data_IF_980112167811
#
_entry.id   IF_980112167811
#
_cell.length_a   1.000
_cell.length_b   1.000
_cell.length_c   1.000
_cell.angle_alpha   90.00
_cell.angle_beta   90.00
_cell.angle_gamma   90.00
#
_symmetry.space_group_name_H-M   'P 1'
#
loop_
_entity.id
_entity.type
_entity.pdbx_description
1 polymer ?
#
# COMPACT_ATOMS: atom_id res chain seq x y z
N UNK A 1 10.12 70.39 -17.92
CA UNK A 1 9.66 68.83 -17.69
C UNK A 1 9.81 68.19 -18.99
N UNK A 2 10.54 66.95 -17.96
CA UNK A 2 11.08 66.11 -18.87
C UNK A 2 10.38 65.42 -19.53
N UNK A 3 10.43 65.51 -21.18
CA UNK A 3 9.75 64.07 -21.52
C UNK A 3 10.48 62.79 -21.16
N UNK A 4 9.20 62.55 -20.73
CA UNK A 4 9.44 60.46 -20.65
C UNK A 4 9.36 59.70 -21.62
N UNK A 5 11.06 59.14 -21.49
CA UNK A 5 10.82 58.48 -23.13
C UNK A 5 9.88 57.59 -23.48
N UNK A 6 9.62 57.63 -24.56
CA UNK A 6 8.60 56.43 -25.22
C UNK A 6 9.27 54.74 -25.32
N UNK A 7 10.09 54.99 -25.02
CA UNK A 7 10.71 53.26 -25.11
C UNK A 7 10.91 52.84 -23.42
N UNK A 8 11.10 53.61 -22.58
CA UNK A 8 10.99 53.31 -21.19
C UNK A 8 9.32 52.98 -20.97
N UNK A 9 8.16 53.63 -21.37
CA UNK A 9 7.09 53.43 -20.86
C UNK A 9 6.66 51.82 -21.52
N UNK A 10 7.47 51.44 -22.74
CA UNK A 10 7.28 50.28 -23.03
C UNK A 10 7.58 49.19 -22.48
N UNK A 11 9.19 49.59 -22.15
CA UNK A 11 10.12 48.83 -21.47
C UNK A 11 8.54 48.29 -20.09
N UNK A 12 8.28 49.13 -19.50
CA UNK A 12 7.29 49.27 -17.90
C UNK A 12 6.28 48.76 -18.28
N UNK A 13 5.83 48.53 -19.80
CA UNK A 13 4.55 47.67 -20.04
C UNK A 13 4.35 46.61 -20.32
N UNK A 14 5.65 46.14 -20.89
CA UNK A 14 6.44 44.80 -21.24
C UNK A 14 6.55 43.96 -20.04
N UNK A 15 7.27 44.55 -18.82
CA UNK A 15 7.62 44.07 -17.33
C UNK A 15 6.18 44.17 -16.74
N UNK A 16 5.67 44.59 -16.77
CA UNK A 16 4.21 44.66 -16.13
C UNK A 16 3.22 43.75 -16.73
N UNK A 17 2.96 43.39 -17.94
CA UNK A 17 2.24 42.06 -18.86
C UNK A 17 3.13 40.84 -17.99
N UNK A 18 4.57 40.65 -18.17
CA UNK A 18 5.23 39.35 -17.70
C UNK A 18 5.12 39.40 -16.54
N UNK A 19 4.94 40.35 -15.49
CA UNK A 19 4.73 40.30 -13.54
C UNK A 19 3.03 39.33 -13.96
N UNK A 20 2.16 40.10 -14.43
CA UNK A 20 0.65 39.72 -14.25
C UNK A 20 0.78 38.04 -15.15
N UNK A 21 1.68 37.72 -16.14
CA UNK A 21 1.87 36.49 -16.16
C UNK A 21 2.18 35.58 -15.40
N UNK A 22 3.09 35.95 -14.71
CA UNK A 22 3.75 35.22 -13.55
C UNK A 22 2.83 34.62 -12.72
N UNK A 23 2.03 36.02 -12.38
CA UNK A 23 1.43 35.64 -10.91
C UNK A 23 -0.10 35.32 -11.51
N UNK A 24 -0.72 35.15 -12.57
CA UNK A 24 -1.58 34.00 -12.58
C UNK A 24 -1.41 32.74 -12.95
N UNK A 25 0.27 32.29 -13.04
CA UNK A 25 0.39 30.48 -12.47
C UNK A 25 0.39 30.32 -10.93
N UNK A 26 0.08 30.86 -10.22
CA UNK A 26 0.03 30.84 -8.63
C UNK A 26 -1.66 30.05 -8.62
N UNK A 27 -1.96 29.20 -9.76
CA UNK A 27 -3.06 28.02 -9.62
C UNK A 27 -2.74 27.89 -7.99
N UNK A 28 -3.91 27.89 -6.83
CA UNK A 28 -4.68 27.67 -5.95
C UNK A 28 -4.53 26.38 -6.04
N UNK A 29 -3.92 25.44 -5.31
CA UNK A 29 -3.84 23.97 -5.47
C UNK A 29 -5.18 23.94 -4.77
N UNK A 30 -6.47 24.43 -5.28
CA UNK A 30 -7.27 23.21 -4.58
C UNK A 30 -6.84 22.28 -3.83
N UNK A 31 -7.03 22.15 -2.39
CA UNK A 31 -6.19 20.59 -1.97
C UNK A 31 -6.97 19.74 -2.37
N UNK A 32 -6.86 19.10 -3.86
CA UNK A 32 -7.16 17.66 -4.59
C UNK A 32 -7.58 16.72 -2.93
N UNK A 33 -9.10 16.50 -3.50
CA UNK A 33 -9.60 15.53 -1.81
C UNK A 33 -8.76 14.22 -2.11
N UNK A 34 -7.67 14.21 -0.92
CA UNK A 34 -6.92 13.00 -0.59
C UNK A 34 -7.82 11.94 -1.27
N UNK A 35 -7.29 10.78 -1.71
CA UNK A 35 -7.65 9.73 -2.54
C UNK A 35 -7.04 8.66 -1.70
N UNK A 36 -7.39 7.75 -1.27
CA UNK A 36 -6.58 6.18 -0.81
C UNK A 36 -7.29 5.22 -1.20
N UNK A 37 -5.84 4.49 -1.74
CA UNK A 37 -6.62 3.15 -1.67
C UNK A 37 -6.16 2.22 -1.24
N UNK A 38 -7.13 1.26 -1.52
CA UNK A 38 -6.94 -0.11 -0.91
C UNK A 38 -7.11 -1.56 -1.43
N UNK A 39 -6.75 -1.99 -1.45
CA UNK A 39 -5.98 -3.13 -2.09
C UNK A 39 -5.92 -4.64 -1.17
N UNK A 40 -6.67 -5.59 -1.39
CA UNK A 40 -6.55 -6.97 -1.17
C UNK A 40 -6.94 -7.57 -2.25
N UNK A 41 -6.12 -9.09 -2.00
CA UNK A 41 -5.62 -10.39 -2.78
C UNK A 41 -7.68 -10.86 -3.63
N UNK A 42 -8.26 -10.86 -2.31
CA UNK A 42 -9.27 -12.06 -2.25
C UNK A 42 -10.38 -10.90 -1.50
N UNK A 43 -11.87 -11.86 -2.09
CA UNK A 43 -12.73 -10.94 -1.38
C UNK A 43 -13.10 -10.97 -0.07
N UNK A 44 -12.48 -11.74 0.69
CA UNK A 44 -12.64 -11.30 2.03
C UNK A 44 -12.05 -10.54 2.64
N UNK A 45 -10.74 -10.48 2.06
CA UNK A 45 -10.00 -8.99 2.38
C UNK A 45 -10.36 -7.80 2.11
N UNK A 46 -11.17 -7.67 1.02
CA UNK A 46 -11.77 -6.79 0.88
C UNK A 46 -13.15 -6.20 1.27
N UNK A 47 -13.79 -6.87 0.75
CA UNK A 47 -15.73 -7.08 0.97
C UNK A 47 -16.28 -6.31 2.22
N UNK A 48 -15.69 -6.38 3.72
CA UNK A 48 -16.23 -5.34 4.92
C UNK A 48 -16.06 -4.11 4.41
N UNK A 49 -15.02 -3.88 4.08
CA UNK A 49 -14.47 -2.30 3.65
C UNK A 49 -15.44 -1.90 2.42
N UNK A 50 -15.33 -3.05 1.45
CA UNK A 50 -16.64 -2.39 0.02
C UNK A 50 -18.10 -2.21 0.50
N UNK A 51 -18.53 -2.98 1.73
CA UNK A 51 -19.65 -3.24 2.37
C UNK A 51 -19.98 -1.49 2.84
N UNK A 52 -19.25 -1.40 3.61
CA UNK A 52 -19.19 -0.01 4.21
C UNK A 52 -18.91 1.53 3.51
N UNK A 53 -18.78 1.52 2.07
CA UNK A 53 -18.69 2.47 1.01
C UNK A 53 -19.69 2.83 1.34
N UNK A 54 -20.03 4.40 1.24
CA UNK A 54 -21.25 4.92 0.51
C UNK A 54 -21.02 6.08 -0.49
N UNK A 55 -21.94 6.24 -1.56
CA UNK A 55 -22.26 6.80 -2.72
C UNK A 55 -20.94 6.10 -3.69
N UNK A 56 -20.77 4.89 -3.11
CA UNK A 56 -20.15 3.82 -4.36
C UNK A 56 -20.21 3.70 -5.71
N UNK A 57 -19.61 3.60 -6.76
CA UNK A 57 -19.29 3.67 -8.16
C UNK A 57 -18.18 2.66 -8.64
N UNK A 58 -18.56 1.65 -9.77
CA UNK A 58 -17.63 0.67 -10.17
C UNK A 58 -17.32 1.00 -11.26
N UNK A 59 -15.89 1.03 -11.16
CA UNK A 59 -15.39 1.35 -12.87
C UNK A 59 -14.28 -0.44 -12.87
N UNK A 60 -14.14 -0.60 -13.73
CA UNK A 60 -13.77 -1.81 -14.38
C UNK A 60 -12.52 -1.89 -15.43
N UNK A 61 -11.27 -2.02 -14.68
CA UNK A 61 -10.13 -1.98 -15.58
C UNK A 61 -9.17 -3.10 -15.29
N UNK A 62 -8.94 -4.01 -16.25
CA UNK A 62 -7.66 -4.61 -16.08
C UNK A 62 -8.66 -6.29 -15.56
N UNK A 63 -9.53 -6.68 -15.90
CA UNK A 63 -10.54 -7.69 -14.59
C UNK A 63 -10.91 -7.30 -13.60
N UNK A 64 -10.07 -6.10 -12.72
CA UNK A 64 -10.03 -5.93 -11.50
C UNK A 64 -11.59 -4.65 -11.38
N UNK A 65 -12.62 -4.85 -10.58
CA UNK A 65 -13.19 -3.66 -10.32
C UNK A 65 -12.68 -2.61 -9.01
N UNK A 66 -12.40 -1.72 -9.11
CA UNK A 66 -12.56 -0.16 -8.79
C UNK A 66 -13.57 0.11 -8.28
N UNK A 67 -13.93 -0.08 -6.78
CA UNK A 67 -15.01 0.56 -6.19
C UNK A 67 -14.57 2.07 -5.47
N UNK A 68 -14.91 2.66 -6.18
CA UNK A 68 -15.30 4.19 -5.67
C UNK A 68 -15.79 4.72 -4.69
N UNK A 69 -15.77 5.81 -3.67
CA UNK A 69 -17.02 5.68 -2.50
C UNK A 69 -16.21 6.39 -1.80
N UNK A 70 -16.96 6.24 -0.29
CA UNK A 70 -16.32 7.01 0.72
C UNK A 70 -16.59 6.28 2.14
N UNK A 71 -15.57 6.28 2.83
CA UNK A 71 -15.58 5.86 4.54
C UNK A 71 -15.13 6.63 5.14
N UNK A 72 -16.48 6.98 6.04
CA UNK A 72 -17.02 8.51 6.69
C UNK A 72 -16.77 9.50 5.33
N UNK A 73 -16.20 10.61 5.89
CA UNK A 73 -15.51 11.98 4.65
C UNK A 73 -14.54 11.52 3.80
N UNK A 74 -13.87 10.31 4.05
CA UNK A 74 -12.58 10.30 3.23
C UNK A 74 -12.86 9.42 2.15
N UNK A 75 -12.54 9.66 0.72
CA UNK A 75 -12.31 9.58 -0.76
C UNK A 75 -11.52 8.38 -0.57
N UNK A 76 -12.00 7.16 -0.97
CA UNK A 76 -11.44 5.85 -1.45
C UNK A 76 -11.73 5.25 -2.78
N UNK A 77 -10.69 4.46 -2.60
CA UNK A 77 -10.96 3.02 -4.06
C UNK A 77 -10.51 1.83 -3.46
N UNK A 78 -11.62 0.95 -3.14
CA UNK A 78 -11.27 -0.61 -2.64
C UNK A 78 -11.05 -1.38 -4.06
N UNK A 79 -10.12 -2.09 -4.01
CA UNK A 79 -10.06 -3.29 -5.23
C UNK A 79 -9.80 -4.64 -4.72
N UNK A 80 -10.58 -5.48 -5.08
CA UNK A 80 -9.89 -6.98 -4.88
C UNK A 80 -8.66 -7.10 -6.68
N UNK A 81 -7.79 -7.28 -6.13
CA UNK A 81 -6.45 -7.53 -7.03
C UNK A 81 -6.13 -8.96 -7.90
N UNK A 82 -6.75 -9.91 -6.60
CA UNK A 82 -6.62 -11.20 -7.20
C UNK A 82 -5.11 -11.40 -6.73
N UNK A 83 -4.59 -12.58 -6.62
CA UNK A 83 -3.42 -13.44 -6.43
C UNK A 83 -1.64 -13.32 -7.06
N UNK A 84 -1.36 -12.79 -6.53
CA UNK A 84 0.21 -12.83 -7.02
C UNK A 84 0.88 -11.21 -7.15
N UNK A 85 2.23 -11.23 -7.94
CA UNK A 85 2.80 -10.00 -7.91
C UNK A 85 2.32 -9.13 -8.84
N UNK A 86 1.81 -9.80 -9.87
CA UNK A 86 1.43 -8.81 -11.04
C UNK A 86 0.21 -8.50 -10.89
N UNK A 87 -1.06 -8.83 -10.31
CA UNK A 87 -2.03 -8.34 -10.42
C UNK A 87 -1.72 -7.05 -9.07
N UNK A 88 -1.28 -7.45 -8.09
CA UNK A 88 -0.87 -6.19 -7.34
C UNK A 88 0.20 -5.21 -7.88
N UNK A 89 0.63 -5.23 -8.87
CA UNK A 89 1.49 -4.32 -9.38
C UNK A 89 0.61 -3.49 -10.31
N UNK A 90 0.01 -4.05 -10.94
CA UNK A 90 -1.05 -3.80 -12.02
C UNK A 90 -2.36 -2.81 -11.61
N UNK A 91 -2.98 -3.47 -10.11
CA UNK A 91 -4.11 -2.91 -9.69
C UNK A 91 -3.29 -1.74 -8.73
N UNK A 92 -1.98 -1.52 -8.13
CA UNK A 92 -1.08 -0.44 -7.53
C UNK A 92 -1.13 0.91 -8.49
N UNK A 93 -0.51 0.40 -9.57
CA UNK A 93 -0.42 1.51 -11.03
C UNK A 93 -1.57 2.18 -11.39
N UNK A 94 -2.59 1.46 -11.39
CA UNK A 94 -3.86 1.82 -11.88
C UNK A 94 -4.86 2.48 -10.73
N UNK A 95 -4.94 2.36 -9.43
CA UNK A 95 -5.09 3.36 -8.56
C UNK A 95 -4.41 4.88 -8.29
N UNK A 96 -2.84 4.77 -8.52
CA UNK A 96 -2.20 6.09 -8.37
C UNK A 96 -2.01 6.67 -9.75
N UNK A 97 -2.62 6.15 -10.88
CA UNK A 97 -2.34 7.05 -12.55
C UNK A 97 -3.88 7.22 -12.95
N UNK A 98 -4.43 6.45 -12.44
CA UNK A 98 -6.21 6.64 -12.87
C UNK A 98 -7.04 7.10 -11.99
N UNK A 99 -7.32 6.72 -10.67
CA UNK A 99 -7.46 7.53 -9.70
C UNK A 99 -6.99 8.30 -8.71
N UNK A 100 -5.77 8.80 -8.82
CA UNK A 100 -4.97 9.79 -8.21
C UNK A 100 -5.27 9.38 -6.61
N UNK A 101 -4.69 7.88 -6.31
CA UNK A 101 -4.50 7.49 -5.08
C UNK A 101 -3.41 8.35 -4.43
N UNK A 102 -3.35 8.97 -3.24
CA UNK A 102 -2.02 9.93 -2.36
C UNK A 102 -1.31 8.74 -1.59
N UNK A 103 -2.37 7.73 -1.29
CA UNK A 103 -1.89 6.75 -0.17
C UNK A 103 -2.22 5.35 -0.49
N UNK A 104 -1.74 4.09 -0.73
CA UNK A 104 -1.72 3.03 -0.70
C UNK A 104 -1.64 2.01 0.88
N UNK A 105 -2.73 1.90 0.75
CA UNK A 105 -2.90 0.64 1.83
C UNK A 105 -2.85 -0.61 1.51
N UNK A 106 -2.43 -1.69 1.21
CA UNK A 106 -2.59 -3.34 1.34
C UNK A 106 -2.87 -4.25 2.47
N UNK A 107 -4.14 -4.80 2.52
CA UNK A 107 -4.92 -4.95 3.47
C UNK A 107 -4.92 -7.21 3.52
N UNK A 108 -5.07 -7.76 3.88
CA UNK A 108 -4.97 -9.22 3.57
C UNK A 108 -4.30 -10.31 4.79
N UNK A 109 -4.21 -11.28 4.68
CA UNK A 109 -3.97 -12.24 5.44
C UNK A 109 -2.34 -12.67 5.21
N UNK A 110 -0.91 -13.38 5.74
CA UNK A 110 -0.14 -13.66 5.45
C UNK A 110 0.18 -14.50 6.58
N UNK A 111 0.99 -16.12 5.78
CA UNK A 111 1.92 -16.60 6.96
C UNK A 111 2.81 -16.63 7.51
N UNK A 112 2.73 -16.69 8.63
CA UNK A 112 3.79 -16.39 10.06
C UNK A 112 5.29 -17.35 9.54
N UNK A 113 5.91 -16.16 9.55
CA UNK A 113 7.46 -16.91 9.88
C UNK A 113 8.23 -16.21 11.26
N UNK A 114 7.28 -15.30 12.49
CA UNK A 114 8.14 -15.11 13.32
C UNK A 114 6.80 -16.14 14.64
N UNK A 115 8.08 -16.74 15.37
CA UNK A 115 6.96 -17.96 16.38
C UNK A 115 6.73 -16.89 17.64
N UNK A 116 6.60 -15.66 17.44
CA UNK A 116 5.96 -14.22 18.58
C UNK A 116 4.40 -14.30 18.33
N UNK A 117 4.55 -14.53 17.05
CA UNK A 117 3.03 -14.11 16.27
C UNK A 117 2.20 -15.64 16.36
N UNK A 118 0.88 -15.86 16.98
CA UNK A 118 -0.28 -16.39 16.55
C UNK A 118 -1.10 -16.11 15.23
N UNK A 119 -1.91 -17.13 15.65
CA UNK A 119 -3.22 -17.44 14.13
C UNK A 119 -4.56 -16.05 14.80
N UNK A 120 -4.57 -14.92 13.77
CA UNK A 120 -5.20 -13.91 14.13
C UNK A 120 -4.54 -12.82 14.56
N UNK A 121 -3.01 -12.94 15.15
CA UNK A 121 -2.33 -11.65 15.09
C UNK A 121 -1.81 -10.74 14.20
N UNK A 122 -1.66 -9.77 14.01
CA UNK A 122 -1.12 -8.71 12.75
C UNK A 122 -0.02 -8.12 12.65
N UNK A 123 0.73 -8.57 11.56
CA UNK A 123 2.19 -7.51 11.02
C UNK A 123 1.58 -6.03 10.15
N UNK A 124 2.23 -5.17 10.69
CA UNK A 124 2.40 -3.87 9.92
C UNK A 124 3.84 -3.81 9.70
N UNK A 125 3.35 -3.39 8.11
CA UNK A 125 4.95 -3.51 7.51
C UNK A 125 6.01 -2.38 7.85
N UNK A 126 7.48 -2.45 8.28
CA UNK A 126 8.38 -1.59 8.15
C UNK A 126 8.72 -1.36 7.07
N UNK A 127 8.94 -2.23 6.42
CA UNK A 127 9.34 -2.83 4.94
C UNK A 127 8.89 -3.98 4.33
N UNK A 128 8.94 -3.65 2.86
CA UNK A 128 8.87 -4.90 2.14
C UNK A 128 9.66 -5.04 1.10
N UNK A 129 9.81 -6.84 0.84
CA UNK A 129 10.89 -7.79 -0.25
C UNK A 129 10.66 -8.35 -0.96
N UNK A 130 10.85 -8.73 -1.75
CA UNK A 130 10.78 -10.02 -2.62
C UNK A 130 11.78 -10.94 -2.97
N UNK A 131 10.89 -11.95 -1.54
CA UNK A 131 12.20 -12.98 -1.98
C UNK A 131 12.30 -14.01 -2.64
N UNK A 132 11.43 -14.30 -3.50
CA UNK A 132 11.79 -15.15 -4.77
C UNK A 132 12.29 -13.97 -6.19
N UNK A 133 12.81 -12.97 -5.91
CA UNK A 133 13.33 -12.33 -7.13
C UNK A 133 15.21 -12.17 -6.71
N UNK A 134 15.76 -13.22 -7.64
CA UNK A 134 17.43 -13.31 -7.61
C UNK A 134 17.90 -12.92 -8.77
N UNK A 135 18.83 -12.20 -9.08
CA UNK A 135 19.24 -12.07 -10.27
C UNK A 135 21.27 -11.66 -9.44
N UNK A 136 21.78 -12.49 -8.57
CA UNK A 136 22.74 -12.41 -7.81
C UNK A 136 23.86 -13.12 -8.87
N UNK A 137 23.21 -14.02 -9.31
CA UNK A 137 24.28 -14.59 -10.90
C UNK A 137 24.75 -13.45 -11.73
N UNK A 138 24.30 -12.36 -11.89
CA UNK A 138 24.80 -11.10 -12.92
C UNK A 138 25.18 -9.99 -12.39
N UNK A 139 25.52 -10.32 -10.55
CA UNK A 139 26.59 -9.08 -9.87
C UNK A 139 25.36 -8.30 -8.75
N UNK A 140 24.48 -8.51 -8.82
CA UNK A 140 23.20 -7.67 -7.72
C UNK A 140 23.48 -8.28 -6.32
N UNK A 141 23.11 -7.66 -5.12
CA UNK A 141 22.93 -8.00 -4.20
C UNK A 141 21.80 -9.13 -4.01
N UNK A 142 21.54 -9.94 -3.13
CA UNK A 142 20.27 -10.70 -2.93
C UNK A 142 19.13 -9.95 -2.60
N UNK A 143 17.94 -10.18 -3.55
CA UNK A 143 16.88 -9.40 -3.21
C UNK A 143 16.28 -8.12 -3.62
N UNK A 144 17.84 -7.36 -4.12
CA UNK A 144 18.22 -6.11 -4.88
C UNK A 144 17.14 -6.37 -6.26
N UNK A 145 16.71 -5.29 -6.27
CA UNK A 145 15.81 -4.91 -7.68
C UNK A 145 16.69 -3.82 -8.40
N UNK A 146 16.99 -4.26 -9.25
CA UNK A 146 17.86 -3.52 -10.05
C UNK A 146 17.32 -2.41 -10.84
N UNK A 147 18.41 -1.34 -11.04
CA UNK A 147 18.15 0.16 -10.82
C UNK A 147 17.17 1.02 -10.43
N UNK A 148 16.81 0.31 -8.51
CA UNK A 148 16.34 0.63 -7.51
C UNK A 148 17.33 1.19 -6.90
N UNK A 149 18.35 -0.03 -6.63
CA UNK A 149 19.23 0.55 -5.62
C UNK A 149 19.14 0.04 -4.39
N UNK A 150 18.12 -0.90 -4.13
CA UNK A 150 17.18 -1.79 -2.58
C UNK A 150 16.58 -3.14 -3.11
N UNK A 151 16.54 -3.45 -1.84
CA UNK A 151 15.70 -4.86 -2.21
C UNK A 151 14.70 -4.69 -0.71
N UNK A 152 14.70 -4.03 0.49
CA UNK A 152 13.70 -3.56 0.55
C UNK A 152 12.77 -2.12 0.70
N UNK A 153 11.73 -1.76 0.51
CA UNK A 153 10.74 -0.74 0.23
C UNK A 153 10.55 -0.49 1.83
N UNK A 154 10.45 1.04 2.11
CA UNK A 154 10.10 1.50 3.28
C UNK A 154 8.74 1.94 3.19
N UNK A 155 8.07 1.19 4.29
CA UNK A 155 6.42 1.96 4.75
C UNK A 155 6.70 3.64 5.24
N UNK A 156 5.39 3.76 4.59
CA UNK A 156 5.09 5.41 5.48
C UNK A 156 5.16 5.35 6.89
N UNK A 157 5.74 5.82 7.89
CA UNK A 157 6.00 5.62 9.01
C UNK A 157 4.54 6.55 9.52
N UNK A 158 3.97 7.42 9.25
CA UNK A 158 2.38 7.98 9.69
C UNK A 158 1.55 6.86 9.72
N UNK A 159 1.43 6.68 8.22
CA UNK A 159 0.40 5.25 7.88
C UNK A 159 0.51 3.90 9.09
N UNK A 160 1.98 3.29 9.49
CA UNK A 160 2.22 2.86 10.65
C UNK A 160 1.41 3.36 11.74
N UNK A 161 2.10 4.57 12.33
CA UNK A 161 1.44 4.57 13.54
C UNK A 161 -0.15 4.88 13.56
N UNK A 162 -0.67 4.92 12.52
CA UNK A 162 -2.64 5.12 12.54
C UNK A 162 -2.84 3.73 11.98
N UNK A 163 -2.52 2.94 11.43
CA UNK A 163 -2.59 1.24 12.20
C UNK A 163 -2.23 0.84 13.29
N UNK A 164 -1.17 1.34 14.01
CA UNK A 164 -1.70 0.50 15.22
C UNK A 164 -2.52 1.22 16.36
N UNK A 165 -2.82 2.48 15.95
CA UNK A 165 -3.55 2.93 16.85
C UNK A 165 -4.81 2.56 16.59
N UNK A 166 -5.46 2.44 15.09
CA UNK A 166 -6.56 1.43 14.72
C UNK A 166 -6.83 0.11 15.29
N UNK A 167 -5.40 -0.53 15.26
CA UNK A 167 -5.79 -1.64 15.95
C UNK A 167 -6.02 -1.88 17.56
N UNK A 168 -5.16 -0.56 18.25
CA UNK A 168 -5.45 -0.78 19.70
C UNK A 168 -6.96 -0.16 20.20
N UNK A 169 -7.89 0.43 19.02
CA UNK A 169 -9.20 0.78 19.42
C UNK A 169 -10.09 -0.03 19.18
N UNK A 170 -9.87 -1.00 17.87
CA UNK A 170 -11.00 -2.06 17.59
C UNK A 170 -10.60 -3.30 17.99
N UNK A 171 -9.64 -3.77 18.08
CA UNK A 171 -8.95 -4.66 18.25
C UNK A 171 -7.98 -5.11 19.49
N UNK A 172 -7.99 -4.38 20.83
CA UNK A 172 -7.36 -4.01 21.75
C UNK A 172 -6.36 -5.99 22.10
N UNK A 173 -7.30 -7.07 21.95
CA UNK A 173 -7.15 -8.51 22.20
C UNK A 173 -6.15 -8.64 21.12
N UNK A 174 -5.82 -8.58 20.21
CA UNK A 174 -5.20 -9.10 19.09
C UNK A 174 -3.85 -8.39 19.32
N UNK A 175 -2.92 -8.85 18.56
CA UNK A 175 -1.24 -8.68 19.16
C UNK A 175 -1.03 -8.06 18.01
N UNK A 176 -0.07 -6.75 18.01
CA UNK A 176 0.06 -6.46 16.97
C UNK A 176 2.02 -6.13 16.83
N UNK A 177 2.66 -6.31 16.20
CA UNK A 177 3.65 -6.46 15.66
C UNK A 177 4.12 -5.58 14.61
N UNK A 178 5.29 -4.78 14.78
CA UNK A 178 5.89 -3.99 13.20
C UNK A 178 7.28 -5.23 12.87
N UNK A 179 6.79 -5.26 11.49
CA UNK A 179 8.30 -5.82 11.17
C UNK A 179 8.13 -5.98 9.38
N UNK A 180 9.15 -6.62 9.07
CA UNK A 180 9.52 -6.86 7.51
C UNK A 180 8.54 -8.01 6.60
N UNK A 181 7.74 -7.91 5.82
CA UNK A 181 6.97 -8.50 5.09
C UNK A 181 7.37 -9.16 4.15
N UNK A 182 7.51 -10.57 3.64
CA UNK A 182 8.17 -10.96 2.56
C UNK A 182 6.78 -11.42 1.39
N UNK A 183 7.10 -10.93 0.06
CA UNK A 183 6.28 -11.33 -1.17
C UNK A 183 7.15 -12.13 -2.05
N UNK A 184 6.24 -13.21 -2.69
CA UNK A 184 6.64 -14.01 -3.40
C UNK A 184 5.55 -14.65 -3.70
N UNK A 185 5.77 -15.40 -5.37
CA UNK A 185 4.30 -15.88 -6.27
C UNK A 185 4.32 -17.34 -5.95
N UNK A 186 4.54 -17.43 -4.68
CA UNK A 186 4.68 -19.03 -3.98
C UNK A 186 3.57 -19.18 -2.90
N UNK A 187 2.98 -20.12 -2.26
CA UNK A 187 1.95 -20.42 -1.14
C UNK A 187 3.37 -20.90 -0.09
N UNK A 188 3.81 -20.23 0.60
CA UNK A 188 4.97 -21.06 1.90
C UNK A 188 4.08 -21.86 2.74
N UNK A 189 4.46 -23.05 2.12
CA UNK A 189 4.03 -24.34 3.42
C UNK A 189 4.88 -25.39 3.62
N UNK A 190 5.78 -25.34 3.23
CA UNK A 190 7.38 -25.82 3.87
C UNK A 190 8.12 -25.49 4.88
N UNK A 191 8.44 -26.11 6.17
CA UNK A 191 9.28 -25.39 6.86
C UNK A 191 10.71 -25.34 6.76
N UNK A 192 11.32 -25.78 5.21
CA UNK A 192 13.27 -25.78 4.84
C UNK A 192 12.70 -24.04 4.26
N UNK A 193 11.82 -24.16 3.40
CA UNK A 193 11.40 -22.98 2.67
C UNK A 193 11.48 -22.10 3.56
N UNK A 194 10.49 -21.73 4.26
CA UNK A 194 9.98 -20.57 6.12
C UNK A 194 11.51 -20.50 6.15
N UNK A 195 12.44 -21.47 6.71
CA UNK A 195 13.64 -21.23 7.62
C UNK A 195 14.40 -20.57 6.56
N UNK A 196 14.23 -20.75 5.33
CA UNK A 196 15.63 -20.03 4.09
C UNK A 196 14.83 -18.30 3.93
N UNK A 197 13.78 -18.18 4.22
CA UNK A 197 13.22 -16.69 4.06
C UNK A 197 13.83 -15.84 5.38
N UNK A 198 13.58 -16.70 6.77
CA UNK A 198 13.88 -16.25 7.63
C UNK A 198 15.25 -15.90 8.02
N UNK A 199 16.10 -16.81 7.35
CA UNK A 199 17.49 -16.31 7.18
C UNK A 199 18.24 -15.25 6.24
N UNK A 200 17.63 -15.69 5.17
CA UNK A 200 17.72 -14.43 3.91
C UNK A 200 17.17 -12.96 4.11
N UNK A 201 16.04 -12.75 4.85
CA UNK A 201 15.38 -11.30 4.89
C UNK A 201 15.22 -10.67 6.03
N UNK A 202 14.88 -11.99 7.31
CA UNK A 202 14.91 -11.68 8.60
C UNK A 202 13.47 -10.72 8.53
N UNK A 203 12.36 -11.49 7.89
CA UNK A 203 10.71 -10.97 7.91
C UNK A 203 10.09 -11.65 8.91
N UNK A 204 8.67 -11.17 9.14
CA UNK A 204 8.04 -11.50 10.03
C UNK A 204 6.96 -12.65 9.32
N UNK A 205 6.32 -12.40 8.33
CA UNK A 205 5.19 -12.82 7.93
C UNK A 205 5.51 -13.12 6.24
N UNK A 206 5.23 -13.73 5.36
CA UNK A 206 5.33 -13.75 3.64
C UNK A 206 3.56 -13.97 3.25
N UNK A 207 3.70 -13.14 2.25
CA UNK A 207 2.23 -13.38 1.42
C UNK A 207 2.76 -13.22 0.07
N UNK A 208 1.94 -12.32 -1.07
CA UNK A 208 2.14 -12.88 -2.13
C UNK A 208 2.01 -11.43 -3.21
N UNK A 209 1.40 -10.35 -2.65
CA UNK A 209 1.34 -8.83 -3.27
C UNK A 209 2.28 -7.90 -2.93
N UNK A 210 2.36 -7.71 -1.37
CA UNK A 210 2.63 -6.69 -0.85
C UNK A 210 4.44 -5.78 -1.49
N UNK A 211 5.19 -6.80 -1.51
CA UNK A 211 6.52 -6.88 -2.43
C UNK A 211 6.39 -5.77 -3.80
N UNK A 212 5.47 -6.15 -4.72
CA UNK A 212 4.92 -5.79 -5.55
C UNK A 212 4.38 -4.15 -5.56
N UNK A 213 3.46 -3.74 -4.89
CA UNK A 213 2.63 -2.98 -4.33
C UNK A 213 4.02 -1.68 -3.44
N UNK A 214 4.76 -2.46 -2.92
CA UNK A 214 5.54 -1.62 -2.13
C UNK A 214 6.71 -0.60 -3.21
N UNK A 215 7.03 -1.86 -3.98
CA UNK A 215 8.37 -1.63 -5.53
C UNK A 215 7.02 -0.26 -6.42
N UNK A 216 6.20 -0.52 -6.57
CA UNK A 216 5.23 -0.06 -7.91
C UNK A 216 4.67 1.81 -6.91
N UNK A 217 4.77 2.00 -5.28
CA UNK A 217 4.94 2.90 -4.36
C UNK A 217 6.05 3.55 -4.31
N UNK A 218 7.13 2.90 -4.29
CA UNK A 218 8.50 2.90 -4.34
C UNK A 218 8.44 4.26 -5.66
N UNK A 219 8.52 3.72 -6.61
CA UNK A 219 8.80 4.17 -8.21
C UNK A 219 8.21 5.18 -8.26
N UNK A 220 6.79 5.30 -7.38
CA UNK A 220 5.74 6.58 -7.95
C UNK A 220 5.83 7.74 -6.70
N UNK A 221 6.47 7.18 -5.79
CA UNK A 221 6.72 8.51 -4.87
C UNK A 221 5.46 8.12 -4.11
N UNK A 222 4.45 7.44 -3.68
CA UNK A 222 3.00 7.48 -3.60
C UNK A 222 3.82 6.18 -1.87
N UNK A 223 3.11 6.87 -0.90
CA UNK A 223 3.35 6.57 0.41
C UNK A 223 2.66 5.19 1.01
N UNK A 224 3.02 4.46 1.67
CA UNK A 224 2.19 3.15 2.09
C UNK A 224 2.61 2.21 3.03
N UNK A 225 1.32 1.28 3.27
CA UNK A 225 1.59 0.91 4.19
C UNK A 225 0.91 -0.48 4.22
N UNK A 226 1.61 -1.90 4.77
CA UNK A 226 0.86 -3.63 4.22
C UNK A 226 0.66 -4.33 5.68
N UNK A 227 -1.01 -4.52 6.24
CA UNK A 227 -1.24 -4.97 7.14
C UNK A 227 -1.86 -6.22 6.83
N UNK A 228 -0.88 -7.28 7.82
CA UNK A 228 -1.07 -8.31 7.26
C UNK A 228 -1.89 -8.93 8.94
N UNK A 229 -2.96 -9.94 8.91
CA UNK A 229 -3.49 -10.66 10.07
C UNK A 229 -2.92 -12.50 9.42
N UNK A 230 -2.13 -13.06 10.43
CA UNK A 230 -2.01 -14.08 10.81
C UNK A 230 -3.25 -15.47 10.02
N UNK A 231 -3.22 -15.70 9.20
CA UNK A 231 -3.74 -17.29 8.65
C UNK A 231 -3.24 -18.10 9.06
N UNK A 232 -2.31 -18.59 9.12
CA UNK A 232 -1.12 -19.61 8.74
C UNK A 232 0.48 -19.72 9.63
N UNK A 233 1.13 -20.53 9.85
CA UNK A 233 2.13 -20.56 10.33
C UNK A 233 3.71 -20.87 9.35
N UNK A 234 3.15 -20.84 7.91
CA UNK A 234 3.65 -20.76 7.10
C UNK A 234 4.95 -22.34 7.20
N UNK A 235 4.43 -23.52 7.13
CA UNK A 235 5.08 -24.68 7.75
C UNK A 235 4.22 -25.91 7.33
N UNK A 236 4.25 -27.32 7.15
CA UNK A 236 3.71 -28.05 6.83
C UNK A 236 1.86 -28.01 7.32
N UNK A 237 1.54 -27.29 8.37
CA UNK A 237 0.19 -27.41 9.21
C UNK A 237 -0.47 -25.80 8.15
N UNK A 238 0.17 -25.09 7.04
CA UNK A 238 -0.58 -24.12 6.71
C UNK A 238 -1.29 -24.27 5.76
N UNK A 239 -1.51 -25.09 4.89
CA UNK A 239 -3.34 -25.34 3.86
C UNK A 239 -4.33 -25.78 4.96
N UNK A 240 -3.87 -26.65 6.12
CA UNK A 240 -5.37 -26.54 6.83
C UNK A 240 -5.60 -25.31 7.38
N UNK A 241 -4.54 -24.72 8.13
CA UNK A 241 -5.00 -23.57 9.08
C UNK A 241 -5.53 -22.49 8.11
N UNK A 242 -4.91 -22.07 7.18
CA UNK A 242 -5.47 -21.21 5.92
C UNK A 242 -6.94 -21.18 5.79
N UNK A 243 -7.09 -22.41 5.23
CA UNK A 243 -8.67 -22.79 4.97
C UNK A 243 -10.04 -22.38 5.88
N UNK A 244 -9.29 -22.96 7.24
CA UNK A 244 -9.70 -22.67 8.41
C UNK A 244 -9.98 -21.17 9.16
N UNK A 245 -8.92 -20.53 8.75
CA UNK A 245 -8.42 -18.94 9.41
C UNK A 245 -8.77 -17.72 8.58
N UNK A 246 -8.48 -17.86 7.59
CA UNK A 246 -8.38 -16.70 6.21
C UNK A 246 -9.42 -15.97 6.76
N UNK A 247 -10.83 -16.53 6.18
CA UNK A 247 -11.94 -15.57 6.73
C UNK A 247 -11.83 -14.64 7.33
N UNK A 248 -11.78 -15.19 8.91
CA UNK A 248 -11.90 -14.53 9.89
C UNK A 248 -10.69 -13.50 10.25
N UNK A 249 -9.52 -14.02 9.80
CA UNK A 249 -8.18 -13.05 10.07
C UNK A 249 -8.41 -12.19 8.59
N UNK A 250 -9.03 -12.22 7.68
CA UNK A 250 -9.20 -11.01 6.65
C UNK A 250 -10.21 -10.00 7.17
N UNK A 251 -11.34 -10.72 7.79
CA UNK A 251 -12.67 -9.68 8.03
C UNK A 251 -12.20 -9.00 9.38
N UNK A 252 -11.31 -9.50 10.07
CA UNK A 252 -10.58 -8.63 11.36
C UNK A 252 -9.62 -7.29 10.97
N UNK A 253 -8.75 -7.98 10.11
CA UNK A 253 -7.60 -6.74 9.52
C UNK A 253 -8.58 -5.62 8.33
N UNK A 254 -9.43 -6.15 7.83
CA UNK A 254 -10.47 -5.25 7.17
C UNK A 254 -10.74 -4.40 8.13
N UNK A 255 -11.20 -4.60 9.10
CA UNK A 255 -12.05 -3.65 9.92
C UNK A 255 -11.27 -2.82 10.87
N UNK A 256 -9.86 -3.04 10.98
CA UNK A 256 -8.95 -2.69 11.37
C UNK A 256 -8.52 -0.70 10.27
N UNK A 257 -8.53 -1.92 9.23
CA UNK A 257 -8.31 -0.69 7.88
C UNK A 257 -9.33 0.20 7.60
N UNK A 258 -10.57 -0.41 8.09
CA UNK A 258 -11.58 0.50 7.46
C UNK A 258 -11.16 1.88 8.69
N UNK A 259 -11.38 1.50 9.88
CA UNK A 259 -11.30 2.38 11.37
C UNK A 259 -10.09 3.32 10.86
N UNK A 260 -8.89 2.63 10.34
CA UNK A 260 -7.80 3.67 10.46
C UNK A 260 -8.43 4.42 9.28
N UNK A 261 -8.22 4.08 7.91
CA UNK A 261 -9.47 5.29 6.68
C UNK A 261 -10.16 5.86 7.54
N UNK A 262 -11.39 6.22 8.20
CA UNK A 262 -12.07 6.51 8.77
C UNK A 262 -11.44 7.43 9.83
N UNK A 263 -10.46 7.20 10.64
CA UNK A 263 -9.95 8.12 11.30
C UNK A 263 -8.42 8.64 11.29
N UNK A 264 -8.02 8.39 9.92
CA UNK A 264 -6.74 9.04 9.65
C UNK A 264 -7.06 10.70 9.51
N UNK A 265 -5.75 11.67 9.77
CA UNK A 265 -5.41 13.34 9.85
C UNK A 265 -5.01 13.75 8.28
#
# INVERSE_FOLDING_TARGET
MKQINKSIIKILFILMTILITLTGCIRNKEKEDEVIGIIGATNNEVITIKEALTDMEVTKIAEMEFCEGKLNDKNVVVVQCGMGKVNAGICAQILISTFNCSKIINTGVAGSLDNRLDIGDLVISIDAVQHDFTVEAIGFEKGEIPYTGRYAFPADEQMRKEAIKAQKEVAPNIKSLEGRICSGDQFISETEQKQKIIEDYGAMCCEMEGGAIAQVCYLNSVPFVIIRAVSDKADGSSSMEYSIFEEEASKNCARIVQYMVENMS
#
